data_IF_651962403392
#
_entry.id   IF_651962403392
#
_cell.length_a   1.000
_cell.length_b   1.000
_cell.length_c   1.000
_cell.angle_alpha   90.00
_cell.angle_beta   90.00
_cell.angle_gamma   90.00
#
_symmetry.space_group_name_H-M   'P 1'
#
loop_
_entity.id
_entity.type
_entity.pdbx_description
1 polymer ?
#
# COMPACT_ATOMS: atom_id res chain seq x y z
N UNK A 1 -13.36 7.70 -1.31
CA UNK A 1 -13.15 5.78 -1.54
C UNK A 1 -13.42 5.86 -3.23
N UNK A 2 -12.37 6.04 -3.78
CA UNK A 2 -11.87 6.00 -4.98
C UNK A 2 -11.83 4.53 -5.48
N UNK A 3 -10.67 3.65 -4.83
CA UNK A 3 -10.00 2.57 -5.26
C UNK A 3 -11.00 1.21 -5.12
N UNK A 4 -11.95 1.04 -4.30
CA UNK A 4 -13.31 0.50 -4.27
C UNK A 4 -13.64 0.54 -5.78
N UNK A 5 -14.18 1.51 -5.96
CA UNK A 5 -14.58 1.63 -7.42
C UNK A 5 -13.98 1.30 -8.50
N UNK A 6 -12.92 1.29 -8.69
CA UNK A 6 -11.92 0.88 -9.19
C UNK A 6 -12.04 -0.54 -9.37
N UNK A 7 -12.51 -1.50 -8.56
CA UNK A 7 -12.04 -2.74 -8.20
C UNK A 7 -13.38 -3.79 -8.85
N UNK A 8 -14.85 -2.24 -9.00
CA UNK A 8 -16.18 -2.73 -9.72
C UNK A 8 -15.81 -2.79 -11.13
N UNK A 9 -14.82 -2.58 -11.54
CA UNK A 9 -14.74 -2.14 -13.06
C UNK A 9 -14.92 -3.41 -13.42
N UNK A 10 -15.43 -3.53 -15.11
CA UNK A 10 -15.54 -4.73 -15.62
C UNK A 10 -14.43 -5.17 -15.91
N UNK A 11 -13.00 -4.21 -16.29
CA UNK A 11 -11.87 -4.47 -16.65
C UNK A 11 -11.01 -3.73 -16.02
N UNK A 12 -9.71 -4.02 -15.46
CA UNK A 12 -8.92 -3.39 -15.30
C UNK A 12 -7.52 -4.45 -15.21
N UNK A 13 -6.66 -3.20 -16.00
CA UNK A 13 -5.02 -3.44 -16.05
C UNK A 13 -4.47 -3.05 -15.52
N UNK A 14 -3.51 -3.54 -14.10
CA UNK A 14 -2.68 -3.86 -13.61
C UNK A 14 -1.12 -3.65 -13.94
N UNK A 15 -0.50 -2.95 -13.55
CA UNK A 15 1.32 -3.24 -13.84
C UNK A 15 1.67 -4.38 -13.25
N UNK A 16 1.43 -4.26 -11.93
CA UNK A 16 1.40 -5.78 -11.37
C UNK A 16 0.32 -6.02 -10.37
N UNK A 17 -0.71 -7.08 -11.04
CA UNK A 17 -1.48 -7.88 -10.13
C UNK A 17 -1.29 -8.33 -8.47
N UNK A 18 -0.22 -8.42 -8.59
CA UNK A 18 0.68 -9.35 -7.09
C UNK A 18 0.65 -7.86 -6.32
N UNK A 19 1.57 -7.29 -6.78
CA UNK A 19 1.37 -5.66 -5.88
C UNK A 19 0.44 -4.97 -5.33
N UNK A 20 -0.72 -4.68 -6.45
CA UNK A 20 -1.90 -3.80 -5.89
C UNK A 20 -2.46 -5.05 -4.61
N UNK A 21 -2.91 -6.47 -4.86
CA UNK A 21 -3.25 -7.02 -4.29
C UNK A 21 -2.99 -7.62 -2.93
N UNK A 22 -0.98 -7.33 -2.72
CA UNK A 22 -0.65 -7.24 -1.55
C UNK A 22 -1.11 -6.10 -0.70
N UNK A 23 -0.72 -4.92 -1.55
CA UNK A 23 -1.13 -3.87 -0.91
C UNK A 23 -2.47 -3.83 -0.85
N UNK A 24 -3.50 -4.04 -0.88
CA UNK A 24 -5.29 -4.14 -0.92
C UNK A 24 -5.49 -4.82 0.37
N UNK A 25 -4.47 -6.20 0.39
CA UNK A 25 -4.50 -6.55 1.54
C UNK A 25 -4.26 -6.05 2.99
N UNK A 26 -3.29 -5.25 2.96
CA UNK A 26 -2.68 -4.61 3.90
C UNK A 26 -3.37 -3.12 4.04
N UNK A 27 -4.05 -2.33 3.35
CA UNK A 27 -4.28 -1.42 3.76
C UNK A 27 -6.10 -1.67 4.15
N UNK A 28 -6.50 -2.99 4.12
CA UNK A 28 -7.66 -3.70 4.83
C UNK A 28 -7.37 -4.00 6.22
N UNK A 29 -6.33 -4.17 6.88
CA UNK A 29 -5.73 -4.64 7.86
C UNK A 29 -5.42 -3.75 9.10
N UNK A 30 -4.54 -2.68 7.96
CA UNK A 30 -4.10 -1.66 8.61
C UNK A 30 -4.51 -0.57 9.15
N UNK A 31 -3.51 0.77 9.52
CA UNK A 31 -4.27 2.19 10.07
C UNK A 31 -4.14 3.39 8.87
N UNK A 32 -3.17 2.35 7.64
CA UNK A 32 -3.18 3.77 6.38
C UNK A 32 -4.19 3.55 5.21
N UNK A 33 -4.09 4.27 4.45
CA UNK A 33 -4.84 4.43 3.10
C UNK A 33 -4.09 3.13 2.18
N UNK A 34 -4.73 3.26 1.20
CA UNK A 34 -4.08 1.60 0.12
C UNK A 34 -2.92 2.39 -0.22
N UNK A 35 -2.54 3.67 -0.51
CA UNK A 35 -1.42 4.84 -1.78
C UNK A 35 -0.39 4.16 -0.37
N UNK A 36 -0.48 4.08 1.08
CA UNK A 36 0.32 4.04 1.85
C UNK A 36 1.33 2.19 1.50
N UNK A 37 0.44 1.59 2.00
CA UNK A 37 0.44 -0.31 1.82
C UNK A 37 1.36 0.01 0.52
N UNK A 38 0.87 0.83 -0.84
CA UNK A 38 1.00 0.53 -2.21
C UNK A 38 2.75 1.20 -2.50
N UNK A 39 2.79 2.11 -1.71
CA UNK A 39 4.24 2.22 -1.69
C UNK A 39 5.19 1.67 -1.10
N UNK A 40 4.55 0.88 0.45
CA UNK A 40 5.51 -0.04 0.88
C UNK A 40 5.91 -1.24 -0.08
N UNK A 41 4.70 -1.61 -0.64
CA UNK A 41 4.83 -2.87 -1.57
C UNK A 41 5.83 -2.60 -2.41
N UNK A 42 5.92 -1.52 -3.36
CA UNK A 42 6.81 -1.32 -4.43
C UNK A 42 8.75 -0.91 -3.57
N UNK A 43 8.44 -0.60 -2.71
CA UNK A 43 9.51 -0.85 -1.72
C UNK A 43 10.47 -1.98 -1.20
N UNK A 44 9.23 -2.98 -0.75
CA UNK A 44 9.47 -4.50 -1.13
C UNK A 44 10.11 -5.13 -1.82
N UNK A 45 9.25 -4.78 -3.16
CA UNK A 45 9.87 -5.45 -4.47
C UNK A 45 11.32 -4.64 -5.06
N UNK A 46 11.50 -3.31 -4.37
CA UNK A 46 13.08 -2.74 -4.37
C UNK A 46 13.95 -3.65 -3.43
N UNK A 47 13.92 -4.63 -2.36
CA UNK A 47 14.27 -5.31 -1.59
C UNK A 47 14.71 -4.05 -0.56
N UNK A 48 14.14 -3.00 -0.19
CA UNK A 48 13.87 -2.03 1.00
C UNK A 48 12.73 -2.63 1.97
N UNK A 49 13.58 -2.25 3.01
CA UNK A 49 12.67 -3.16 4.52
C UNK A 49 12.17 -2.14 5.27
N UNK A 50 12.20 -0.35 4.46
CA UNK A 50 11.66 0.84 5.50
C UNK A 50 11.23 1.73 4.27
N UNK A 51 9.83 2.25 4.44
CA UNK A 51 9.56 3.46 4.06
C UNK A 51 9.22 4.68 5.01
N UNK A 52 10.11 5.63 4.83
CA UNK A 52 10.12 7.15 5.14
C UNK A 52 8.97 7.64 5.53
N UNK A 53 8.23 7.75 6.55
CA UNK A 53 6.60 8.77 6.78
C UNK A 53 6.85 10.23 7.57
N UNK A 54 5.92 10.99 7.28
CA UNK A 54 5.69 11.84 8.16
C UNK A 54 4.45 11.97 8.81
N UNK A 55 3.89 10.69 8.35
CA UNK A 55 2.75 10.51 9.04
C UNK A 55 2.38 9.84 10.10
N UNK A 56 2.22 10.17 11.45
CA UNK A 56 2.36 9.41 12.66
C UNK A 56 1.82 8.60 12.79
N UNK A 57 0.36 8.81 12.16
CA UNK A 57 -0.96 7.19 11.64
C UNK A 57 -0.10 5.96 11.62
N UNK A 58 0.56 5.82 10.96
CA UNK A 58 2.07 4.91 9.77
C UNK A 58 3.58 4.11 10.41
N UNK A 59 3.50 5.48 11.38
CA UNK A 59 4.43 5.10 12.25
C UNK A 59 4.40 3.54 13.59
N UNK A 60 3.22 3.71 13.87
CA UNK A 60 2.48 2.22 13.94
C UNK A 60 2.48 1.16 13.32
N UNK A 61 2.37 0.72 12.03
CA UNK A 61 2.63 -0.54 11.43
C UNK A 61 3.64 -0.67 10.75
N UNK A 62 3.70 -1.84 10.82
CA UNK A 62 5.59 -2.45 10.23
C UNK A 62 6.00 -1.44 9.12
N UNK A 63 7.46 -1.36 8.68
CA UNK A 63 7.44 -1.20 7.58
C UNK A 63 8.17 0.18 7.53
N UNK A 64 6.94 1.05 8.34
CA UNK A 64 7.04 2.65 8.42
C UNK A 64 8.08 3.10 9.14
N UNK A 65 8.87 4.12 8.90
CA UNK A 65 9.60 4.76 9.81
C UNK A 65 9.89 6.06 9.73
N UNK A 66 9.76 7.30 10.99
CA UNK A 66 10.03 8.93 10.90
C UNK A 66 11.71 8.60 10.33
N UNK A 67 11.90 9.74 9.18
CA UNK A 67 13.03 10.24 8.57
C UNK A 67 13.80 10.94 9.14
#
# INVERSE_FOLDING_TARGET
MVVRQLTEAEELVLESTERVVRALRASQRGKGGFADYLIASRAHDAARSTVLTFDRVLLAEPGFDSP
#
